data_IF_681677268716
#
_entry.id   IF_681677268716
#
_cell.length_a   1.000
_cell.length_b   1.000
_cell.length_c   1.000
_cell.angle_alpha   90.00
_cell.angle_beta   90.00
_cell.angle_gamma   90.00
#
_symmetry.space_group_name_H-M   'P 1'
#
loop_
_entity.id
_entity.type
_entity.pdbx_description
1 polymer ?
#
# COMPACT_ATOMS: atom_id res chain seq x y z
N UNK A 1 52.02 18.05 -10.24
CA UNK A 1 51.07 19.39 -10.21
C UNK A 1 50.07 19.30 -10.94
N UNK A 2 49.10 19.21 -10.12
CA UNK A 2 47.46 19.44 -10.70
C UNK A 2 47.50 21.21 -11.23
N UNK A 3 47.15 21.43 -12.53
CA UNK A 3 47.08 22.76 -13.21
C UNK A 3 45.92 23.29 -12.30
N UNK A 4 45.90 24.52 -11.94
CA UNK A 4 45.41 25.50 -11.64
C UNK A 4 43.65 25.32 -11.78
N UNK A 5 43.91 25.14 -13.33
CA UNK A 5 42.43 25.13 -14.64
C UNK A 5 41.70 23.81 -14.17
N UNK A 6 42.63 22.42 -14.40
CA UNK A 6 41.96 21.45 -14.29
C UNK A 6 41.07 21.00 -12.82
N UNK A 7 41.58 21.67 -11.82
CA UNK A 7 40.92 21.92 -10.50
C UNK A 7 39.48 22.49 -10.60
N UNK A 8 39.55 23.79 -11.05
CA UNK A 8 38.41 24.33 -11.12
C UNK A 8 37.17 23.90 -12.58
N UNK A 9 38.01 23.21 -13.57
CA UNK A 9 37.07 22.59 -14.21
C UNK A 9 36.46 21.31 -13.64
N UNK A 10 37.08 20.37 -12.81
CA UNK A 10 36.80 19.47 -11.81
C UNK A 10 35.86 19.68 -10.86
N UNK A 11 36.25 20.73 -10.18
CA UNK A 11 34.67 21.17 -9.24
C UNK A 11 33.56 21.96 -10.39
N UNK A 12 33.65 22.49 -11.22
CA UNK A 12 32.72 22.79 -12.34
C UNK A 12 31.72 21.43 -12.81
N UNK A 13 32.33 20.62 -12.98
CA UNK A 13 31.77 19.65 -13.53
C UNK A 13 30.80 18.42 -11.91
N UNK A 14 31.74 18.79 -10.37
CA UNK A 14 31.02 18.50 -10.04
C UNK A 14 29.50 19.09 -9.15
N UNK A 15 29.79 20.20 -9.24
CA UNK A 15 28.89 21.40 -9.39
C UNK A 15 27.32 20.80 -9.97
N UNK A 16 27.56 20.92 -11.18
CA UNK A 16 26.71 20.58 -12.47
C UNK A 16 26.30 18.80 -12.08
N UNK A 17 27.08 18.01 -11.87
CA UNK A 17 26.34 16.74 -11.23
C UNK A 17 25.92 16.75 -9.92
N UNK A 18 26.10 17.35 -9.22
CA UNK A 18 25.16 17.76 -7.41
C UNK A 18 24.01 18.44 -7.59
N UNK A 19 24.09 19.41 -9.15
CA UNK A 19 22.60 20.44 -9.52
C UNK A 19 21.98 19.00 -10.22
N UNK A 20 22.19 18.18 -10.94
CA UNK A 20 21.27 17.12 -11.80
C UNK A 20 21.30 16.24 -10.66
N UNK A 21 21.37 15.73 -9.61
CA UNK A 21 21.36 14.67 -8.38
C UNK A 21 20.14 15.16 -7.43
N UNK A 22 20.63 16.60 -7.31
CA UNK A 22 19.04 17.53 -7.04
C UNK A 22 17.89 17.17 -7.71
N UNK A 23 17.75 17.56 -9.23
CA UNK A 23 17.35 17.92 -9.96
C UNK A 23 16.12 16.17 -9.94
N UNK A 24 17.02 15.02 -9.96
CA UNK A 24 16.52 13.53 -9.83
C UNK A 24 16.05 13.41 -8.76
N UNK A 25 16.69 13.60 -7.63
CA UNK A 25 15.91 13.49 -6.04
C UNK A 25 14.86 14.24 -6.08
N UNK A 26 14.30 15.37 -6.64
CA UNK A 26 13.03 16.02 -6.59
C UNK A 26 12.24 15.51 -7.70
N UNK A 27 12.66 14.90 -9.07
CA UNK A 27 11.47 14.13 -9.36
C UNK A 27 11.36 13.12 -9.30
N UNK A 28 11.85 12.11 -8.23
CA UNK A 28 11.55 10.86 -7.68
C UNK A 28 10.74 11.47 -6.70
N UNK A 29 10.90 12.38 -5.88
CA UNK A 29 9.48 12.59 -4.57
C UNK A 29 8.53 13.12 -5.18
N UNK A 30 8.77 13.80 -6.41
CA UNK A 30 7.16 14.14 -7.33
C UNK A 30 6.60 12.93 -7.48
N UNK A 31 7.63 11.97 -7.91
CA UNK A 31 6.52 10.59 -8.45
C UNK A 31 6.42 10.16 -7.36
N UNK A 32 7.24 9.67 -6.22
CA UNK A 32 6.37 9.29 -4.89
C UNK A 32 5.36 9.82 -4.75
N UNK A 33 5.27 11.12 -4.41
CA UNK A 33 3.89 11.84 -4.19
C UNK A 33 3.03 11.60 -5.07
N UNK A 34 3.23 11.87 -6.43
CA UNK A 34 2.30 10.93 -7.29
C UNK A 34 1.92 9.11 -7.22
N UNK A 35 3.02 9.02 -6.62
CA UNK A 35 2.09 6.97 -6.63
C UNK A 35 1.76 7.41 -5.11
N UNK A 36 1.95 8.08 -4.20
CA UNK A 36 1.68 8.13 -2.91
C UNK A 36 0.02 8.72 -3.15
N UNK A 37 -0.32 9.48 -4.10
CA UNK A 37 -1.52 10.52 -4.43
C UNK A 37 -2.87 9.72 -3.47
N UNK A 38 -3.06 10.17 -2.58
CA UNK A 38 -3.96 10.01 -1.36
C UNK A 38 -4.14 8.30 -1.36
N UNK A 39 -3.03 7.61 -0.75
CA UNK A 39 -3.28 6.34 -1.07
C UNK A 39 -4.40 5.99 0.78
N UNK A 40 -5.59 5.82 0.07
CA UNK A 40 -6.53 5.65 1.29
C UNK A 40 -6.48 4.21 2.11
N UNK A 41 -6.65 4.72 3.31
CA UNK A 41 -6.29 3.45 4.13
C UNK A 41 -7.42 3.21 5.45
N UNK A 42 -7.59 1.97 5.56
CA UNK A 42 -8.28 1.33 5.89
C UNK A 42 -8.49 0.21 6.50
N UNK A 43 -9.41 -0.05 7.99
CA UNK A 43 -9.31 -0.72 8.87
C UNK A 43 -11.03 -1.36 9.11
N UNK A 44 -11.48 -2.61 8.79
CA UNK A 44 -12.54 -2.97 8.92
C UNK A 44 -12.09 -3.88 10.24
N UNK A 45 -13.30 -4.19 11.24
CA UNK A 45 -13.51 -4.93 12.23
C UNK A 45 -14.38 -5.71 12.52
N UNK A 46 -14.36 -7.18 12.67
CA UNK A 46 -15.70 -7.48 12.70
C UNK A 46 -16.33 -7.51 14.26
N UNK A 47 -17.50 -7.75 14.26
CA UNK A 47 -18.40 -7.42 16.11
C UNK A 47 -17.23 -8.67 16.92
N UNK A 48 -17.42 -9.66 16.20
CA UNK A 48 -16.54 -10.79 16.85
C UNK A 48 -14.99 -11.36 16.45
N UNK A 49 -14.41 -11.96 17.10
CA UNK A 49 -13.16 -12.32 16.33
C UNK A 49 -13.82 -13.58 15.48
N UNK A 50 -13.71 -13.84 14.21
CA UNK A 50 -13.68 -14.98 13.44
C UNK A 50 -12.85 -16.16 12.72
N UNK A 51 -13.39 -17.12 12.82
CA UNK A 51 -12.50 -18.08 12.46
C UNK A 51 -12.41 -18.31 11.32
N UNK A 52 -10.73 -18.28 10.78
CA UNK A 52 -10.02 -18.27 9.54
C UNK A 52 -10.75 -19.70 8.64
N UNK A 53 -11.38 -20.37 9.07
CA UNK A 53 -11.81 -21.75 8.90
C UNK A 53 -13.25 -21.42 8.25
N UNK A 54 -14.11 -20.37 8.75
CA UNK A 54 -15.24 -20.08 8.54
C UNK A 54 -15.40 -19.85 6.67
N UNK A 55 -16.28 -20.61 6.16
CA UNK A 55 -16.54 -20.44 4.46
C UNK A 55 -16.73 -18.98 4.03
N UNK A 56 -17.21 -17.94 4.96
CA UNK A 56 -17.21 -16.75 4.43
C UNK A 56 -16.22 -15.85 4.37
N UNK A 57 -15.55 -16.25 5.21
CA UNK A 57 -13.80 -15.86 5.23
C UNK A 57 -12.85 -15.72 4.19
N UNK A 58 -13.30 -17.68 3.93
CA UNK A 58 -12.35 -18.21 2.94
C UNK A 58 -12.93 -17.62 1.56
N UNK A 59 -14.03 -17.24 1.41
CA UNK A 59 -14.61 -16.55 0.46
C UNK A 59 -14.26 -15.14 -0.17
N UNK A 60 -13.96 -14.68 1.12
CA UNK A 60 -13.50 -12.94 1.44
C UNK A 60 -11.62 -13.29 0.90
N UNK A 61 -10.99 -14.16 1.40
CA UNK A 61 -9.90 -14.14 0.91
C UNK A 61 -9.72 -14.32 -0.66
N UNK A 62 -10.08 -14.96 -1.42
CA UNK A 62 -10.08 -15.29 -2.12
C UNK A 62 -11.22 -14.08 -3.34
N UNK A 63 -11.62 -13.57 -3.02
CA UNK A 63 -12.05 -12.45 -3.70
C UNK A 63 -11.28 -11.38 -3.88
N UNK A 64 -10.72 -10.65 -2.13
CA UNK A 64 -9.62 -9.93 -2.11
C UNK A 64 -8.46 -10.27 -3.17
N UNK A 65 -8.32 -11.41 -3.65
CA UNK A 65 -7.23 -12.01 -4.11
C UNK A 65 -7.41 -11.77 -5.67
N UNK A 66 -9.00 -11.55 -6.00
CA UNK A 66 -9.24 -11.30 -7.49
C UNK A 66 -9.10 -9.75 -7.52
N UNK A 67 -9.83 -8.98 -6.26
CA UNK A 67 -9.47 -7.44 -6.99
C UNK A 67 -8.18 -6.98 -6.77
N UNK A 68 -7.26 -7.87 -5.96
CA UNK A 68 -5.28 -7.74 -6.03
C UNK A 68 -5.26 -8.16 -7.48
N UNK A 69 -5.51 -8.73 -7.93
CA UNK A 69 -4.86 -9.26 -9.67
C UNK A 69 -5.76 -8.31 -10.16
N UNK A 70 -6.58 -7.67 -10.28
CA UNK A 70 -7.29 -6.72 -11.36
C UNK A 70 -6.58 -5.56 -10.76
N UNK A 71 -5.84 -5.14 -10.02
CA UNK A 71 -5.62 -3.74 -9.35
C UNK A 71 -4.98 -4.13 -8.17
N UNK A 72 -3.46 -4.07 -9.14
CA UNK A 72 -2.12 -4.24 -8.40
C UNK A 72 -1.35 -3.29 -7.44
N UNK A 73 -2.23 -2.11 -7.12
CA UNK A 73 -2.01 -0.97 -6.20
C UNK A 73 -2.62 -1.30 -4.85
N UNK A 74 -3.61 -2.26 -4.69
CA UNK A 74 -4.26 -2.38 -3.58
C UNK A 74 -3.72 -3.47 -2.64
N UNK A 75 -3.04 -3.20 -1.45
CA UNK A 75 -2.62 -3.56 -0.44
C UNK A 75 -3.51 -4.32 0.36
N UNK A 76 -4.10 -5.55 1.11
CA UNK A 76 -4.61 -6.08 2.59
C UNK A 76 -3.68 -6.92 3.17
N UNK A 77 -4.65 -7.22 4.47
CA UNK A 77 -3.36 -7.69 5.36
C UNK A 77 -4.93 -8.28 6.21
N UNK A 78 -5.08 -9.59 6.57
CA UNK A 78 -5.72 -9.55 7.57
C UNK A 78 -5.52 -10.00 9.22
N UNK A 79 -5.40 -9.07 10.15
CA UNK A 79 -5.06 -8.87 11.12
C UNK A 79 -5.76 -10.51 11.93
N UNK A 80 -4.78 -10.83 13.31
CA UNK A 80 -4.89 -11.84 13.79
C UNK A 80 -5.03 -12.03 15.43
N UNK A 81 -5.75 -12.46 16.23
CA UNK A 81 -5.09 -12.50 17.23
C UNK A 81 -4.09 -13.51 18.15
N UNK A 82 -3.95 -13.74 19.00
CA UNK A 82 -2.92 -14.66 20.12
C UNK A 82 -3.58 -16.50 19.55
N UNK A 83 -4.87 -16.31 19.28
CA UNK A 83 -5.97 -17.58 18.72
C UNK A 83 -5.90 -18.41 17.30
N UNK A 84 -5.32 -17.05 16.46
CA UNK A 84 -5.17 -17.07 14.85
C UNK A 84 -6.71 -16.89 14.58
N UNK A 85 -7.49 -16.28 15.23
CA UNK A 85 -8.67 -15.68 14.63
C UNK A 85 -8.65 -14.19 14.26
N UNK A 86 -9.21 -13.98 13.52
CA UNK A 86 -9.22 -12.99 12.65
C UNK A 86 -9.99 -11.85 13.36
N UNK A 87 -9.38 -10.67 13.73
CA UNK A 87 -9.85 -9.58 14.53
C UNK A 87 -10.18 -8.40 13.43
N UNK A 88 -9.85 -8.43 11.94
CA UNK A 88 -9.61 -7.55 11.36
C UNK A 88 -9.33 -7.45 10.06
N UNK A 89 -9.64 -6.72 9.34
CA UNK A 89 -9.27 -6.18 7.50
C UNK A 89 -8.03 -5.59 7.56
N UNK A 90 -7.02 -5.25 7.43
CA UNK A 90 -6.79 -3.77 7.18
C UNK A 90 -6.07 -3.75 4.88
N UNK A 91 -6.62 -2.48 4.43
CA UNK A 91 -6.24 -2.23 3.51
C UNK A 91 -5.79 -0.75 3.21
N UNK A 92 -4.95 -1.03 1.79
CA UNK A 92 -4.64 0.36 1.05
C UNK A 92 -4.94 0.34 -0.28
N UNK A 93 -5.42 0.96 -0.23
CA UNK A 93 -5.85 1.68 -2.45
C UNK A 93 -5.92 2.55 -2.48
N UNK A 94 -5.59 2.99 -3.86
CA UNK A 94 -5.78 4.89 -4.58
C UNK A 94 -7.02 5.25 -5.06
N UNK A 95 -8.38 4.31 -5.01
CA UNK A 95 -9.38 5.25 -5.48
C UNK A 95 -10.34 4.64 -4.48
N UNK A 96 -11.22 5.50 -4.02
CA UNK A 96 -12.63 5.36 -3.62
C UNK A 96 -13.67 4.08 -4.29
N UNK A 97 -13.49 4.10 -5.45
CA UNK A 97 -14.58 2.69 -5.81
C UNK A 97 -13.56 1.25 -5.49
N UNK A 98 -12.69 1.59 -5.33
CA UNK A 98 -11.57 0.10 -4.46
C UNK A 98 -11.95 0.28 -3.38
N UNK A 99 -12.01 0.94 -2.35
CA UNK A 99 -12.41 1.26 -1.13
C UNK A 99 -13.67 0.43 -1.01
N UNK A 100 -14.87 1.02 -1.86
CA UNK A 100 -15.99 0.56 -1.59
C UNK A 100 -16.42 -0.83 -1.53
N UNK A 101 -15.73 -1.24 -2.39
CA UNK A 101 -15.87 -2.80 -2.84
C UNK A 101 -15.26 -3.63 -1.57
N UNK A 102 -13.65 -3.34 -0.95
CA UNK A 102 -13.44 -3.92 -0.33
C UNK A 102 -14.30 -3.58 1.08
N UNK A 103 -14.48 -2.59 1.03
CA UNK A 103 -15.86 -2.15 2.55
C UNK A 103 -17.08 -3.55 2.04
N UNK A 104 -17.32 -3.38 1.16
CA UNK A 104 -18.68 -4.25 0.97
C UNK A 104 -18.26 -5.18 1.17
N UNK A 105 -17.33 -6.17 0.62
CA UNK A 105 -17.44 -7.30 0.61
C UNK A 105 -16.88 -7.81 2.30
N UNK A 106 -16.49 -6.98 2.96
CA UNK A 106 -15.28 -7.39 3.95
C UNK A 106 -16.27 -7.21 4.83
N UNK A 107 -17.44 -6.16 5.04
CA UNK A 107 -18.57 -5.86 5.81
C UNK A 107 -19.32 -7.21 6.19
N UNK A 108 -19.80 -7.97 4.46
CA UNK A 108 -20.68 -9.22 4.28
C UNK A 108 -20.12 -10.16 5.00
N UNK A 109 -18.77 -10.53 4.65
CA UNK A 109 -17.85 -11.64 5.13
C UNK A 109 -18.07 -11.60 6.75
N UNK A 110 -17.86 -10.76 7.59
CA UNK A 110 -17.64 -10.46 8.79
C UNK A 110 -18.78 -10.55 9.43
N UNK A 111 -19.66 -10.24 9.06
CA UNK A 111 -21.44 -9.82 9.21
C UNK A 111 -22.12 -11.72 9.53
N UNK A 112 -21.24 -12.04 8.18
CA UNK A 112 -21.62 -13.57 8.15
C UNK A 112 -20.94 -14.61 8.75
N UNK A 113 -19.83 -14.32 9.14
CA UNK A 113 -18.98 -15.26 9.96
C UNK A 113 -19.31 -14.98 11.00
N UNK A 114 -19.70 -14.16 12.01
CA UNK A 114 -20.15 -13.18 13.32
C UNK A 114 -21.11 -14.08 13.92
N UNK A 115 -21.87 -13.55 12.97
CA UNK A 115 -23.44 -14.57 12.55
C UNK A 115 -23.99 -16.03 12.83
N UNK A 116 -22.41 -16.46 13.15
CA UNK A 116 -22.96 -18.34 13.01
C UNK A 116 -22.28 -18.31 14.45
#
# INVERSE_FOLDING_TARGET
MVDEEDFQAFLGDLCDFLSSLEEAAVSLKRRIAKLTGSVIKGCIKPAKPVSPDDPAIKWLVKRLDMVRQAHPTVWYRLLQDEKSLITGLEYSVMEEEQKADIESVARWAFDKAAGR
#
